data_IF_148494071082
#
_entry.id   IF_148494071082
#
_cell.length_a   1.000
_cell.length_b   1.000
_cell.length_c   1.000
_cell.angle_alpha   90.00
_cell.angle_beta   90.00
_cell.angle_gamma   90.00
#
_symmetry.space_group_name_H-M   'P 1'
#
loop_
_entity.id
_entity.type
_entity.pdbx_description
1 polymer ?
#
# COMPACT_ATOMS: atom_id res chain seq x y z
N UNK A 1 -31.61 -16.28 42.50
CA UNK A 1 -30.32 -16.75 41.24
C UNK A 1 -31.62 -17.05 40.26
N UNK A 2 -31.64 -16.51 38.45
CA UNK A 2 -30.24 -16.62 37.85
C UNK A 2 -30.17 -15.50 36.81
N UNK A 3 -29.34 -15.07 37.15
CA UNK A 3 -29.15 -13.43 35.84
C UNK A 3 -28.74 -14.64 34.40
N UNK A 4 -29.33 -13.95 33.51
CA UNK A 4 -28.37 -14.01 32.20
C UNK A 4 -28.87 -12.84 31.12
N UNK A 5 -28.58 -11.91 30.57
CA UNK A 5 -28.21 -10.76 29.47
C UNK A 5 -28.28 -11.76 28.16
N UNK A 6 -29.21 -11.36 27.38
CA UNK A 6 -29.12 -11.10 26.55
C UNK A 6 -28.94 -9.70 25.04
N UNK A 7 -27.57 -9.43 24.72
CA UNK A 7 -26.86 -8.42 23.95
C UNK A 7 -27.96 -7.82 22.83
N UNK A 8 -28.20 -6.50 23.18
CA UNK A 8 -28.34 -5.94 21.96
C UNK A 8 -27.49 -6.25 20.85
N UNK A 9 -27.30 -6.83 19.32
CA UNK A 9 -26.42 -7.18 18.58
C UNK A 9 -27.17 -5.43 17.35
N UNK A 10 -26.63 -4.78 17.84
CA UNK A 10 -26.55 -2.95 16.88
C UNK A 10 -25.80 -4.04 15.25
N UNK A 11 -26.86 -4.45 14.20
CA UNK A 11 -26.17 -4.34 13.02
C UNK A 11 -25.92 -3.05 12.56
N UNK A 12 -24.61 -2.51 12.32
CA UNK A 12 -24.28 -1.19 11.85
C UNK A 12 -24.41 -1.60 9.75
N UNK A 13 -25.17 -1.54 9.44
CA UNK A 13 -24.94 -2.04 7.83
C UNK A 13 -24.11 -0.79 7.66
N UNK A 14 -22.76 -1.35 6.98
CA UNK A 14 -21.97 -0.68 6.20
C UNK A 14 -22.42 -0.88 4.60
N UNK A 15 -23.42 1.24 4.34
CA UNK A 15 -23.61 0.90 2.89
C UNK A 15 -22.66 0.98 2.05
N UNK A 16 -22.12 -0.08 1.36
CA UNK A 16 -21.24 -0.62 0.36
C UNK A 16 -21.94 0.90 -0.93
N UNK A 17 -21.12 2.18 -1.54
CA UNK A 17 -21.44 2.82 -2.05
C UNK A 17 -20.65 2.39 -3.11
N UNK A 18 -21.20 1.45 -3.77
CA UNK A 18 -21.02 1.19 -5.16
C UNK A 18 -20.70 2.31 -6.21
N UNK A 19 -19.50 2.93 -6.49
CA UNK A 19 -19.37 4.23 -6.90
C UNK A 19 -19.21 3.61 -8.33
N UNK A 20 -20.85 4.13 -9.68
CA UNK A 20 -20.29 2.86 -10.62
C UNK A 20 -19.25 4.11 -11.74
N UNK A 21 -18.24 4.55 -11.31
CA UNK A 21 -17.93 4.74 -12.40
C UNK A 21 -17.36 3.72 -13.24
N UNK A 22 -17.70 4.12 -14.84
CA UNK A 22 -17.54 3.49 -16.10
C UNK A 22 -16.28 4.08 -16.32
N UNK A 23 -15.11 3.97 -15.56
CA UNK A 23 -13.96 4.30 -16.32
C UNK A 23 -13.89 3.50 -17.49
N UNK A 24 -13.27 4.21 -18.67
CA UNK A 24 -13.36 3.31 -19.62
C UNK A 24 -11.72 2.60 -19.64
N UNK A 25 -12.14 1.20 -20.01
CA UNK A 25 -10.52 0.36 -19.91
C UNK A 25 -9.65 0.96 -20.35
N UNK A 26 -8.65 1.67 -19.84
CA UNK A 26 -7.51 2.89 -19.59
C UNK A 26 -6.17 2.04 -19.54
N UNK A 27 -5.18 1.65 -20.34
CA UNK A 27 -4.07 1.73 -20.62
C UNK A 27 -2.89 2.63 -19.56
N UNK A 28 -3.96 3.93 -19.42
CA UNK A 28 -2.85 4.99 -18.63
C UNK A 28 -2.98 5.15 -17.31
N UNK A 29 -1.83 5.40 -16.97
CA UNK A 29 -1.76 5.68 -15.33
C UNK A 29 -2.23 6.85 -15.10
N UNK A 30 -3.29 7.45 -14.23
CA UNK A 30 -3.76 8.10 -13.49
C UNK A 30 -3.77 8.70 -12.27
N UNK A 31 -3.23 9.81 -12.07
CA UNK A 31 -2.80 10.34 -10.71
C UNK A 31 -4.18 10.78 -9.91
N UNK A 32 -4.26 10.12 -8.63
CA UNK A 32 -5.70 10.33 -7.71
C UNK A 32 -5.10 11.03 -6.47
N UNK A 33 -5.84 11.45 -5.48
CA UNK A 33 -5.57 11.76 -4.66
C UNK A 33 -5.82 10.68 -3.61
N UNK A 34 -4.69 10.37 -2.57
CA UNK A 34 -4.28 9.35 -1.50
C UNK A 34 -5.97 9.39 -0.53
N UNK A 35 -6.78 8.46 -0.16
CA UNK A 35 -7.46 8.46 0.67
C UNK A 35 -7.15 7.53 1.74
N UNK A 36 -7.70 7.45 2.56
CA UNK A 36 -7.83 6.48 3.62
C UNK A 36 -7.93 5.00 3.29
N UNK A 37 -8.69 4.74 2.37
CA UNK A 37 -8.96 3.45 1.94
C UNK A 37 -8.00 2.77 1.37
N UNK A 38 -7.06 3.66 0.43
CA UNK A 38 -5.94 3.86 -0.45
C UNK A 38 -4.81 3.10 0.77
N UNK A 39 -4.79 3.78 1.97
CA UNK A 39 -3.84 3.75 2.91
C UNK A 39 -4.14 2.45 3.40
N UNK A 40 -4.84 1.83 3.61
CA UNK A 40 -5.09 0.56 4.19
C UNK A 40 -5.68 -0.65 3.08
N UNK A 41 -5.39 -0.47 1.93
CA UNK A 41 -5.37 -1.52 1.07
C UNK A 41 -3.64 -1.25 0.39
N UNK A 42 -3.10 -0.38 1.25
CA UNK A 42 -1.34 -0.61 0.42
C UNK A 42 -0.74 -1.23 1.98
N UNK A 43 -1.13 -0.83 3.42
CA UNK A 43 -0.42 -1.75 4.41
C UNK A 43 -1.39 -2.89 4.52
N UNK A 44 -2.36 -3.33 4.16
CA UNK A 44 -3.33 -4.51 4.02
C UNK A 44 -2.11 -5.60 3.13
N UNK A 45 -1.88 -5.28 1.90
CA UNK A 45 -1.09 -5.75 0.98
C UNK A 45 0.58 -5.75 1.54
N UNK A 46 0.96 -5.07 1.89
CA UNK A 46 2.38 -5.02 2.58
C UNK A 46 2.20 -6.24 3.78
N UNK A 47 1.41 -6.46 4.66
CA UNK A 47 1.42 -7.12 5.62
C UNK A 47 0.88 -8.77 5.74
N UNK A 48 0.39 -8.30 4.62
CA UNK A 48 0.30 -9.93 3.89
C UNK A 48 0.95 -10.41 2.74
N UNK A 49 2.28 -11.05 3.62
CA UNK A 49 3.78 -11.48 2.41
C UNK A 49 3.53 -12.80 1.95
N UNK A 50 2.25 -13.49 2.28
CA UNK A 50 1.52 -14.67 1.53
C UNK A 50 1.08 -14.48 -0.35
N UNK A 51 0.86 -13.09 -0.38
CA UNK A 51 0.42 -12.39 -1.38
C UNK A 51 1.67 -11.79 -1.72
N UNK A 52 2.43 -12.23 -1.78
CA UNK A 52 3.94 -11.28 -2.30
C UNK A 52 3.95 -12.51 -3.95
N UNK A 53 4.32 -11.42 -4.81
CA UNK A 53 4.67 -11.84 -6.30
C UNK A 53 6.02 -12.62 -5.60
N UNK A 54 6.31 -13.90 -6.69
CA UNK A 54 7.75 -14.49 -5.79
C UNK A 54 8.75 -14.01 -6.26
N UNK A 55 8.88 -12.50 -7.11
CA UNK A 55 10.28 -11.98 -7.42
C UNK A 55 10.26 -11.12 -6.17
N UNK A 56 9.41 -10.58 -5.20
CA UNK A 56 9.46 -9.48 -4.15
C UNK A 56 10.34 -10.22 -2.89
N UNK A 57 11.79 -10.32 -3.33
CA UNK A 57 12.70 -10.47 -1.71
C UNK A 57 12.71 -9.21 -0.88
N UNK A 58 12.26 -8.38 -1.41
CA UNK A 58 12.37 -6.87 -0.10
C UNK A 58 10.94 -7.03 0.64
N UNK A 59 11.50 -6.80 2.02
CA UNK A 59 10.33 -6.47 2.92
C UNK A 59 10.57 -4.82 3.15
N UNK A 60 9.28 -4.01 3.73
CA UNK A 60 9.35 -3.10 3.51
C UNK A 60 8.36 -2.43 4.33
N UNK A 61 8.24 -0.92 5.42
CA UNK A 61 7.17 -0.92 5.72
C UNK A 61 6.75 0.37 5.14
N UNK A 62 5.48 1.12 4.90
CA UNK A 62 5.45 2.05 3.84
C UNK A 62 4.54 3.10 5.40
N UNK A 63 5.15 4.19 5.35
CA UNK A 63 4.71 5.88 5.52
C UNK A 63 3.20 6.22 4.41
N UNK A 64 2.84 7.19 5.46
CA UNK A 64 1.75 7.77 4.46
C UNK A 64 2.21 8.09 2.81
N UNK A 65 1.47 7.46 2.10
CA UNK A 65 1.84 7.86 0.64
C UNK A 65 1.88 9.48 0.45
N UNK A 66 3.40 9.84 -0.60
CA UNK A 66 3.38 11.07 -1.11
C UNK A 66 2.21 11.40 -2.09
N UNK A 67 1.99 10.26 -3.34
CA UNK A 67 0.97 10.05 -4.61
C UNK A 67 0.37 9.06 -4.56
N UNK A 68 -0.16 8.62 -5.61
CA UNK A 68 -0.92 7.67 -6.20
C UNK A 68 -1.12 7.54 -7.10
N UNK A 69 -0.68 6.74 -8.10
CA UNK A 69 -1.50 6.24 -9.59
C UNK A 69 -1.63 5.36 -9.57
N UNK A 70 -3.20 5.26 -10.73
CA UNK A 70 -4.09 4.46 -10.77
C UNK A 70 -4.57 3.87 -12.27
N UNK A 71 -4.90 2.34 -12.10
CA UNK A 71 -4.66 1.77 -13.62
C UNK A 71 -5.76 0.92 -13.86
N UNK A 72 -6.66 0.72 -14.22
CA UNK A 72 -7.80 -0.13 -15.07
C UNK A 72 -7.13 -0.94 -15.55
N UNK A 73 -6.69 -1.77 -15.09
CA UNK A 73 -6.23 -2.85 -15.94
C UNK A 73 -7.59 -4.24 -16.19
N UNK A 74 -8.49 -4.47 -16.11
CA UNK A 74 -9.61 -5.58 -16.44
C UNK A 74 -10.88 -4.55 -15.57
N UNK A 75 -12.18 -5.30 -16.26
CA UNK A 75 -13.15 -5.12 -15.72
C UNK A 75 -13.58 -5.17 -14.07
N UNK A 76 -12.48 -6.28 -13.49
CA UNK A 76 -12.54 -6.62 -12.06
C UNK A 76 -11.20 -6.61 -11.11
N UNK A 77 -10.39 -5.73 -11.95
CA UNK A 77 -8.83 -5.72 -11.63
C UNK A 77 -8.44 -3.94 -12.02
N UNK A 78 -7.81 -3.48 -10.71
CA UNK A 78 -7.23 -2.10 -10.60
C UNK A 78 -6.03 -2.44 -10.22
N UNK A 79 -5.16 -1.56 -10.87
CA UNK A 79 -3.04 -1.56 -10.72
C UNK A 79 -3.33 -0.30 -9.85
N UNK A 80 -2.73 -0.44 -8.48
CA UNK A 80 -2.31 0.85 -7.60
C UNK A 80 -0.62 1.22 -8.19
N UNK A 81 0.11 2.13 -8.19
CA UNK A 81 1.42 2.42 -7.84
C UNK A 81 1.36 3.46 -6.96
N UNK A 82 1.66 3.62 -5.58
CA UNK A 82 2.45 4.12 -4.27
C UNK A 82 3.63 4.71 -4.85
N UNK A 83 3.96 6.12 -4.44
CA UNK A 83 4.93 6.81 -4.13
C UNK A 83 4.95 7.05 -3.11
N UNK A 84 5.45 6.39 -2.15
CA UNK A 84 6.03 6.43 -0.30
C UNK A 84 7.26 6.21 0.03
N UNK A 85 7.50 7.43 1.10
CA UNK A 85 8.38 7.00 1.49
C UNK A 85 8.39 6.44 3.24
N UNK A 86 9.29 5.53 3.33
CA UNK A 86 9.51 4.04 4.47
C UNK A 86 10.53 3.55 4.61
N UNK A 87 10.98 2.39 5.07
CA UNK A 87 11.78 1.77 5.64
C UNK A 87 12.11 0.26 4.80
N UNK A 88 13.12 0.00 4.57
CA UNK A 88 13.87 -1.29 4.05
C UNK A 88 13.93 -2.22 5.43
N UNK A 89 13.43 -3.34 5.56
CA UNK A 89 13.36 -3.87 6.38
C UNK A 89 14.50 -5.16 5.80
N UNK A 90 14.76 -6.07 7.10
CA UNK A 90 15.55 -7.52 6.83
C UNK A 90 14.78 -8.65 7.04
N UNK A 91 13.45 -8.70 7.69
CA UNK A 91 12.64 -9.43 7.75
C UNK A 91 11.31 -8.89 7.54
N UNK A 92 10.47 -9.72 7.81
CA UNK A 92 8.36 -9.66 7.50
C UNK A 92 7.96 -9.30 8.44
N UNK A 93 8.58 -9.18 9.76
CA UNK A 93 8.43 -8.89 11.44
C UNK A 93 7.29 -7.58 11.42
N UNK A 94 8.21 -6.55 10.67
CA UNK A 94 7.47 -4.94 10.82
C UNK A 94 7.04 -4.32 9.31
N UNK A 95 6.25 -5.61 8.66
CA UNK A 95 5.83 -5.30 6.89
C UNK A 95 4.61 -4.42 7.67
N UNK A 96 4.03 -3.45 6.42
CA UNK A 96 2.73 -2.70 7.11
C UNK A 96 3.21 -1.40 6.45
N UNK A 97 2.30 -1.03 7.88
CA UNK A 97 2.47 0.84 8.21
C UNK A 97 3.62 0.63 9.50
N UNK A 98 4.83 1.97 8.83
CA UNK A 98 5.76 1.52 9.72
C UNK A 98 5.41 2.11 10.84
N UNK A 99 6.14 1.65 12.39
CA UNK A 99 6.25 2.20 13.58
C UNK A 99 6.45 3.29 13.66
N UNK A 100 6.02 4.17 14.43
CA UNK A 100 6.25 5.21 14.71
C UNK A 100 8.22 6.31 15.61
N UNK A 101 8.60 4.45 15.41
CA UNK A 101 10.53 4.96 16.23
C UNK A 101 11.02 4.35 14.94
N UNK A 102 10.74 3.46 13.68
CA UNK A 102 11.13 2.82 12.84
C UNK A 102 12.77 3.23 12.01
N UNK A 103 13.17 4.89 12.15
CA UNK A 103 13.79 5.37 11.72
C UNK A 103 15.16 4.81 12.46
N UNK A 104 15.48 4.19 13.44
CA UNK A 104 16.29 3.68 14.04
C UNK A 104 17.25 2.88 13.43
N UNK A 105 16.22 1.92 12.94
CA UNK A 105 17.00 0.56 12.85
C UNK A 105 16.45 -0.13 10.95
N UNK A 106 16.58 0.52 10.66
CA UNK A 106 15.98 0.32 9.18
C UNK A 106 17.23 1.32 8.24
N UNK A 107 17.19 0.68 6.43
CA UNK A 107 17.41 1.92 5.79
C UNK A 107 16.07 2.36 5.05
N UNK A 108 16.23 3.84 5.81
CA UNK A 108 15.23 4.87 4.49
C UNK A 108 15.49 4.73 3.32
N UNK A 109 14.07 4.72 2.69
CA UNK A 109 14.13 5.22 1.41
C UNK A 109 12.16 5.69 0.72
N UNK A 110 12.90 6.31 -0.56
CA UNK A 110 11.40 6.50 -0.94
C UNK A 110 11.15 5.06 -1.74
N UNK A 111 10.06 4.61 -2.30
CA UNK A 111 9.95 3.95 -3.47
C UNK A 111 8.54 4.10 -3.53
N UNK A 112 8.40 3.48 -4.53
CA UNK A 112 7.00 2.80 -5.49
C UNK A 112 6.54 1.48 -5.16
N UNK A 113 5.58 1.51 -4.86
CA UNK A 113 4.86 0.63 -4.58
C UNK A 113 3.62 -0.14 -5.91
N UNK A 114 3.43 -1.16 -5.80
CA UNK A 114 2.58 -2.03 -6.99
C UNK A 114 1.78 -2.99 -6.09
N UNK A 115 0.46 -2.74 -6.32
CA UNK A 115 -0.74 -3.12 -5.41
C UNK A 115 -1.32 -3.53 -6.64
N UNK A 116 -1.77 -5.01 -7.19
CA UNK A 116 -3.49 -5.27 -7.36
C UNK A 116 -4.37 -5.37 -7.07
N UNK A 117 -5.37 -4.65 -7.10
CA UNK A 117 -6.94 -5.06 -6.60
C UNK A 117 -7.88 -6.02 -7.52
N UNK A 118 -8.42 -7.08 -6.91
CA UNK A 118 -9.28 -7.68 -7.69
C UNK A 118 -10.53 -7.30 -6.93
N UNK A 119 -11.64 -6.42 -7.56
CA UNK A 119 -12.74 -5.35 -7.20
C UNK A 119 -14.37 -6.87 -6.74
N UNK A 120 -13.76 -8.19 -7.47
CA UNK A 120 -14.75 -8.75 -6.78
C UNK A 120 -14.50 -9.90 -5.86
N UNK A 121 -13.41 -9.99 -5.56
CA UNK A 121 -12.98 -11.19 -4.17
C UNK A 121 -12.80 -10.05 -3.10
N UNK A 122 -12.68 -9.03 -3.50
CA UNK A 122 -11.50 -8.08 -1.96
C UNK A 122 -10.04 -8.39 -2.44
N UNK A 123 -9.46 -9.15 -3.02
CA UNK A 123 -7.97 -9.80 -2.97
C UNK A 123 -7.13 -8.60 -3.62
N UNK A 124 -5.80 -8.53 -2.90
CA UNK A 124 -5.17 -7.49 -3.17
C UNK A 124 -3.58 -8.32 -3.09
N UNK A 125 -2.70 -8.20 -4.61
CA UNK A 125 -1.79 -8.89 -4.90
C UNK A 125 -0.41 -7.51 -4.83
N UNK A 126 0.18 -7.79 -3.87
CA UNK A 126 2.34 -7.40 -3.98
C UNK A 126 2.68 -7.34 -5.32
N UNK A 127 3.09 -6.54 -6.30
CA UNK A 127 3.37 -6.91 -7.58
C UNK A 127 4.91 -6.40 -7.65
N UNK A 128 5.11 -5.61 -7.41
CA UNK A 128 6.18 -5.09 -7.27
C UNK A 128 6.92 -4.19 -5.95
N UNK A 129 8.00 -3.83 -5.66
CA UNK A 129 8.46 -3.06 -4.72
C UNK A 129 10.12 -2.00 -5.37
N UNK A 130 9.91 -1.10 -5.86
CA UNK A 130 10.89 -0.22 -6.71
C UNK A 130 11.28 0.86 -5.45
N UNK A 131 12.78 0.03 -5.25
CA UNK A 131 13.10 1.26 -4.26
C UNK A 131 13.84 2.79 -5.30
N UNK A 132 14.00 3.80 -4.92
CA UNK A 132 14.41 5.09 -5.24
C UNK A 132 15.88 5.03 -5.20
N UNK A 133 16.72 5.25 -6.34
CA UNK A 133 18.22 5.62 -5.84
C UNK A 133 18.21 6.64 -4.54
N UNK A 134 18.45 7.14 -3.64
CA UNK A 134 19.27 8.66 -2.98
C UNK A 134 19.54 9.24 -3.90
N UNK A 135 19.63 10.36 -4.14
CA UNK A 135 20.31 11.61 -4.36
C UNK A 135 21.90 10.82 -4.36
N UNK A 136 22.70 10.77 -5.88
CA UNK A 136 24.37 10.60 -5.30
C UNK A 136 23.98 12.28 -5.39
N UNK A 137 24.85 12.37 -4.68
CA UNK A 137 25.80 13.56 -3.78
C UNK A 137 26.80 13.49 -4.49
N UNK A 138 27.27 13.90 -5.80
CA UNK A 138 28.62 13.94 -6.20
C UNK A 138 29.09 15.19 -5.65
N UNK A 139 29.88 14.82 -4.34
CA UNK A 139 30.31 15.73 -3.86
C UNK A 139 31.64 16.03 -4.69
N UNK A 140 31.07 16.80 -5.61
CA UNK A 140 32.54 17.27 -6.76
C UNK A 140 33.22 18.47 -5.69
N UNK A 141 34.10 17.63 -5.17
CA UNK A 141 35.49 18.66 -4.60
C UNK A 141 35.88 19.98 -5.24
N UNK A 142 35.28 21.21 -5.24
CA UNK A 142 35.81 22.39 -5.85
C UNK A 142 36.22 23.16 -4.38
N UNK A 143 37.25 22.77 -3.77
CA UNK A 143 37.68 24.12 -2.87
C UNK A 143 38.48 24.40 -3.95
N UNK A 144 38.87 25.93 -4.48
CA UNK A 144 38.95 26.89 -5.37
C UNK A 144 38.92 27.57 -4.15
#
# INVERSE_FOLDING_TARGET
>A
PTIMFVSRVVLVSFTLIALSAIQAMGSDWVEVNVTDADNELLYAALANTSTYSPNITTFVCANVPYSLKTQVASPSTSNYNFHVGGCILRDSEFVGSCPVNTAYNCKLANMHIFVESQLTTNASQLTSITVEKPPSYDFDDKWE
#
